data_IF_228515468255
#
_entry.id   IF_228515468255
#
_cell.length_a   1.000
_cell.length_b   1.000
_cell.length_c   1.000
_cell.angle_alpha   90.00
_cell.angle_beta   90.00
_cell.angle_gamma   90.00
#
_symmetry.space_group_name_H-M   'P 1'
#
loop_
_entity.id
_entity.type
_entity.pdbx_description
1 polymer ?
#
# COMPACT_ATOMS: atom_id res chain seq x y z
N UNK A 1 -15.73 5.79 -8.10
CA UNK A 1 -14.63 6.84 -7.67
C UNK A 1 -13.38 5.41 -7.06
N UNK A 2 -12.01 5.58 -7.71
CA UNK A 2 -11.08 4.92 -7.19
C UNK A 2 -10.91 4.34 -5.47
N UNK A 3 -10.99 3.39 -4.78
CA UNK A 3 -10.30 3.52 -3.49
C UNK A 3 -8.73 3.52 -3.22
N UNK A 4 -8.89 4.71 -1.93
CA UNK A 4 -7.76 4.72 -1.36
C UNK A 4 -7.69 4.78 -0.40
N UNK A 5 -7.73 5.61 0.75
CA UNK A 5 -8.07 5.51 1.81
C UNK A 5 -8.68 4.19 2.73
N UNK A 6 -9.79 3.92 1.67
CA UNK A 6 -10.22 2.44 2.49
C UNK A 6 -9.18 1.15 2.20
N UNK A 7 -9.12 0.98 1.48
CA UNK A 7 -7.74 0.10 0.56
C UNK A 7 -6.62 0.00 1.99
N UNK A 8 -6.03 1.12 2.02
CA UNK A 8 -5.14 1.42 3.14
C UNK A 8 -5.42 1.52 4.65
N UNK A 9 -6.81 1.65 5.01
CA UNK A 9 -7.12 1.14 6.92
C UNK A 9 -7.68 -0.07 6.67
N UNK A 10 -8.17 -1.16 5.77
CA UNK A 10 -8.31 -2.24 5.66
C UNK A 10 -7.38 -3.25 5.98
N UNK A 11 -5.76 -2.42 5.30
CA UNK A 11 -4.67 -3.73 5.43
C UNK A 11 -4.30 -2.83 6.65
N UNK A 12 -4.24 -1.92 7.60
CA UNK A 12 -3.81 -1.62 8.45
C UNK A 12 -4.99 -2.72 9.77
N UNK A 13 -6.13 -2.26 9.64
CA UNK A 13 -7.08 -3.21 10.89
C UNK A 13 -6.58 -4.41 10.24
N UNK A 14 -6.55 -5.50 9.13
CA UNK A 14 -6.26 -6.65 9.45
C UNK A 14 -4.74 -6.92 9.33
N UNK A 15 -4.07 -6.30 9.64
CA UNK A 15 -2.75 -6.52 10.06
C UNK A 15 -2.70 -6.25 11.75
N UNK A 16 -3.57 -5.71 12.56
CA UNK A 16 -3.69 -5.40 13.95
C UNK A 16 -4.83 -6.68 13.85
N UNK A 17 -5.79 -7.32 13.47
CA UNK A 17 -6.16 -8.52 13.32
C UNK A 17 -5.18 -9.83 13.94
N UNK A 18 -4.40 -9.91 12.74
CA UNK A 18 -3.80 -10.92 13.17
C UNK A 18 -2.68 -11.20 13.84
N UNK A 19 -1.94 -9.63 14.16
CA UNK A 19 -1.28 -9.46 15.62
C UNK A 19 -1.69 -10.33 16.38
N UNK A 20 -3.47 -9.56 17.04
CA UNK A 20 -3.99 -9.70 18.16
C UNK A 20 -4.18 -11.21 17.65
N UNK A 21 -4.54 -12.33 16.62
CA UNK A 21 -4.84 -13.52 16.64
C UNK A 21 -3.41 -14.33 17.27
N UNK A 22 -2.17 -13.83 16.37
CA UNK A 22 -0.75 -14.57 17.07
C UNK A 22 -0.43 -14.05 18.05
N UNK A 23 -0.81 -12.87 19.10
CA UNK A 23 -0.50 -13.00 20.31
C UNK A 23 -1.55 -13.96 20.90
N UNK A 24 -2.46 -14.02 20.81
CA UNK A 24 -3.60 -15.09 21.46
C UNK A 24 -2.94 -16.47 21.51
N UNK A 25 -2.93 -17.12 20.34
CA UNK A 25 -2.21 -18.11 19.90
C UNK A 25 -0.91 -18.94 20.57
N UNK A 26 -0.31 -17.34 20.99
CA UNK A 26 1.07 -17.85 21.59
C UNK A 26 2.21 -17.86 19.91
N UNK A 27 1.74 -17.84 18.62
CA UNK A 27 2.54 -17.84 17.54
C UNK A 27 3.36 -16.65 17.15
N UNK A 28 4.06 -15.72 17.92
CA UNK A 28 4.35 -14.56 17.49
C UNK A 28 5.27 -14.07 19.09
N UNK A 29 6.68 -13.90 18.91
CA UNK A 29 6.91 -13.30 19.76
C UNK A 29 6.29 -12.15 20.91
N UNK A 30 6.88 -11.61 22.26
CA UNK A 30 6.37 -10.49 21.91
C UNK A 30 7.42 -9.55 22.00
N UNK A 31 8.51 -9.81 21.31
CA UNK A 31 9.36 -8.25 20.97
C UNK A 31 8.82 -8.20 19.53
N UNK A 32 8.75 -9.14 18.34
CA UNK A 32 8.31 -9.15 17.58
C UNK A 32 6.62 -8.75 16.98
N UNK A 33 6.01 -8.25 18.06
CA UNK A 33 4.69 -7.91 18.53
C UNK A 33 4.89 -6.68 18.73
N UNK A 34 5.30 -5.93 19.73
CA UNK A 34 5.79 -5.17 20.22
C UNK A 34 6.42 -3.75 19.56
N UNK A 35 7.24 -4.67 18.13
CA UNK A 35 7.82 -4.06 16.86
C UNK A 35 6.72 -3.32 15.55
N UNK A 36 6.07 -4.51 15.26
CA UNK A 36 4.89 -4.27 14.72
C UNK A 36 4.27 -3.04 15.01
N UNK A 37 3.80 -3.06 16.10
CA UNK A 37 2.91 -2.15 16.47
C UNK A 37 3.36 -0.59 16.89
N UNK A 38 4.90 -0.40 16.97
CA UNK A 38 5.78 0.68 17.11
C UNK A 38 5.91 1.34 15.52
N UNK A 39 5.79 0.29 14.47
CA UNK A 39 6.20 0.41 13.03
C UNK A 39 4.03 1.08 12.96
N UNK A 40 3.70 0.23 13.18
CA UNK A 40 2.57 0.78 12.52
C UNK A 40 1.46 2.39 13.21
N UNK A 41 2.55 2.73 14.60
CA UNK A 41 2.29 3.69 14.81
C UNK A 41 2.61 4.65 13.96
N UNK A 42 3.84 4.86 13.30
CA UNK A 42 4.70 5.11 12.17
C UNK A 42 4.38 5.62 10.84
N UNK A 43 3.50 4.91 10.73
CA UNK A 43 2.82 4.78 8.99
C UNK A 43 2.17 6.16 8.64
N UNK A 44 1.58 6.70 9.58
CA UNK A 44 1.33 8.15 9.12
C UNK A 44 2.30 9.16 8.66
N UNK A 45 3.05 8.84 9.62
CA UNK A 45 4.33 9.99 9.27
C UNK A 45 4.93 9.39 7.43
N UNK A 46 5.28 8.18 8.08
CA UNK A 46 5.56 7.50 5.89
C UNK A 46 5.00 7.81 5.50
N UNK A 47 3.52 7.91 5.29
CA UNK A 47 2.48 8.82 4.03
C UNK A 47 2.68 9.89 3.77
N UNK A 48 2.96 10.62 4.99
CA UNK A 48 3.36 12.40 4.82
C UNK A 48 4.04 12.35 3.81
N UNK A 49 5.17 11.52 3.95
CA UNK A 49 6.34 11.55 3.23
C UNK A 49 6.72 11.31 1.91
N UNK A 50 5.55 10.29 2.03
CA UNK A 50 5.38 9.54 -0.12
C UNK A 50 4.33 11.08 -0.31
N UNK A 51 3.28 11.19 -0.02
CA UNK A 51 2.81 12.34 -0.41
C UNK A 51 3.42 13.45 -1.00
N UNK A 52 4.65 13.72 -0.34
CA UNK A 52 5.48 14.93 -0.26
C UNK A 52 6.00 14.95 -1.99
N UNK A 53 6.14 13.86 -2.22
CA UNK A 53 6.22 13.46 -4.06
C UNK A 53 5.49 13.91 -5.03
N UNK A 54 4.37 14.02 -4.54
CA UNK A 54 3.39 14.24 -5.07
C UNK A 54 3.42 15.20 -6.92
N UNK A 55 4.60 16.56 -6.55
CA UNK A 55 4.99 17.04 -7.67
C UNK A 55 5.67 16.41 -8.58
N UNK A 56 6.39 15.54 -8.51
CA UNK A 56 7.48 15.09 -8.95
C UNK A 56 7.01 13.83 -9.61
N UNK A 57 6.09 12.86 -9.01
CA UNK A 57 5.53 11.95 -9.53
C UNK A 57 4.35 12.59 -11.08
N UNK A 58 3.54 13.88 -10.70
CA UNK A 58 2.74 14.63 -11.57
C UNK A 58 3.47 15.37 -12.69
N UNK A 59 5.33 15.20 -12.58
CA UNK A 59 6.05 15.86 -13.70
C UNK A 59 6.30 14.38 -14.48
N UNK A 60 6.63 13.38 -13.51
CA UNK A 60 6.41 12.13 -14.51
C UNK A 60 5.60 11.35 -14.82
N UNK A 61 4.43 11.90 -14.60
CA UNK A 61 3.39 11.24 -15.26
C UNK A 61 2.75 11.66 -16.69
N UNK A 62 3.39 12.77 -17.04
CA UNK A 62 3.12 13.34 -18.30
C UNK A 62 4.32 12.44 -19.29
N UNK A 63 4.95 11.80 -19.07
CA UNK A 63 5.70 11.04 -20.42
C UNK A 63 5.20 9.81 -20.62
N UNK A 64 3.79 9.26 -19.81
CA UNK A 64 2.89 8.38 -20.20
C UNK A 64 1.84 8.43 -20.92
N UNK A 65 1.01 10.00 -20.72
CA UNK A 65 0.19 10.78 -21.73
C UNK A 65 -0.62 9.83 -22.85
N UNK A 66 0.75 8.76 -23.65
CA UNK A 66 0.46 8.57 -24.89
C UNK A 66 0.49 6.93 -24.42
N UNK A 67 0.82 6.19 -23.36
CA UNK A 67 1.33 4.74 -23.20
C UNK A 67 -0.16 4.58 -23.27
N UNK A 68 -0.59 3.14 -23.76
CA UNK A 68 -1.71 2.47 -23.77
C UNK A 68 -1.80 1.11 -23.01
N UNK A 69 -0.56 0.73 -22.63
CA UNK A 69 -0.22 -0.53 -21.70
C UNK A 69 0.72 -0.32 -20.87
N UNK A 70 0.17 -0.76 -19.95
CA UNK A 70 1.30 -0.88 -18.62
C UNK A 70 1.38 -2.24 -17.94
N UNK A 71 2.61 -2.29 -17.16
CA UNK A 71 3.16 -4.10 -16.69
C UNK A 71 3.49 -3.42 -15.11
N UNK A 72 2.41 -4.06 -13.73
CA UNK A 72 3.01 -4.15 -12.75
C UNK A 72 3.56 -5.06 -12.32
N UNK A 73 4.33 -5.35 -11.62
CA UNK A 73 5.66 -6.41 -11.03
C UNK A 73 5.56 -6.36 -9.71
N UNK A 74 5.54 -7.49 -8.88
CA UNK A 74 5.38 -7.44 -7.46
C UNK A 74 5.57 -9.45 -6.98
N UNK A 75 6.41 -9.51 -5.85
CA UNK A 75 6.31 -10.30 -5.30
C UNK A 75 6.30 -10.03 -3.88
N UNK A 76 5.76 -11.63 -3.30
CA UNK A 76 4.65 -12.16 -2.28
C UNK A 76 4.53 -10.99 -1.47
N UNK A 77 4.78 -10.39 -0.61
CA UNK A 77 3.43 -9.22 -0.04
C UNK A 77 3.57 -8.22 -1.42
N UNK A 78 4.33 -7.76 -1.57
CA UNK A 78 3.89 -6.72 -2.81
C UNK A 78 3.24 -6.93 -3.97
N UNK A 79 3.00 -8.39 -4.21
CA UNK A 79 2.50 -8.80 -5.79
C UNK A 79 0.95 -8.16 -5.76
N UNK A 80 -0.02 -8.26 -4.44
CA UNK A 80 -1.54 -7.42 -4.37
C UNK A 80 -1.49 -5.83 -4.41
N UNK A 81 0.12 -5.46 -3.75
CA UNK A 81 0.16 -3.60 -4.17
C UNK A 81 0.16 -3.73 -5.73
N UNK A 82 1.02 -4.85 -6.48
CA UNK A 82 0.93 -4.05 -8.12
C UNK A 82 -0.31 -4.23 -8.74
N UNK A 83 -1.02 -5.64 -8.10
CA UNK A 83 -2.40 -5.45 -8.56
C UNK A 83 -3.35 -4.30 -8.60
N UNK A 84 -2.97 -3.59 -7.21
CA UNK A 84 -3.96 -2.16 -6.88
C UNK A 84 -3.58 -1.31 -7.61
N UNK A 85 -2.08 -1.10 -7.97
CA UNK A 85 -1.78 -0.16 -8.42
C UNK A 85 -2.22 -0.26 -9.91
N UNK A 86 -2.41 -1.25 -10.73
CA UNK A 86 -2.49 -1.71 -11.81
C UNK A 86 -4.20 -0.91 -11.96
N UNK A 87 -5.09 -1.79 -11.28
CA UNK A 87 -6.48 -1.31 -11.06
C UNK A 87 -6.72 -0.17 -11.11
N UNK A 88 -5.96 0.58 -10.04
CA UNK A 88 -6.24 1.76 -9.80
C UNK A 88 -6.08 3.04 -11.27
N UNK A 89 -4.89 2.53 -12.16
CA UNK A 89 -4.42 3.41 -13.15
C UNK A 89 -5.54 3.00 -14.23
N UNK A 90 -6.10 1.56 -14.40
CA UNK A 90 -6.92 1.14 -15.65
C UNK A 90 -8.04 2.25 -15.04
N UNK A 91 -8.80 2.11 -13.68
CA UNK A 91 -10.12 2.47 -13.59
C UNK A 91 -10.35 4.05 -13.73
N UNK A 92 -9.08 5.11 -13.35
CA UNK A 92 -9.08 6.27 -13.90
C UNK A 92 -8.68 7.03 -15.04
N UNK A 93 -7.80 6.27 -15.46
CA UNK A 93 -6.80 6.63 -17.23
C UNK A 93 -7.47 5.88 -18.47
N UNK A 94 -8.10 5.22 -17.85
CA UNK A 94 -8.32 3.77 -19.34
C UNK A 94 -7.57 3.22 -20.28
N UNK A 95 -6.15 3.26 -19.42
CA UNK A 95 -5.54 2.73 -19.83
C UNK A 95 -5.14 1.47 -19.71
N UNK A 96 -4.42 0.39 -20.73
CA UNK A 96 -4.41 -1.24 -20.61
C UNK A 96 -3.13 -1.83 -19.37
#
# INVERSE_FOLDING_TARGET
VASTKAFTAQITVLTMMALAIGKEKGTISVEKYLAVIKELSHIPEKIERVLALNKSIKKLSRIFTYARNFIYLGRGYNYPIALEGALKLKEISYIH
#
